data_IF_974912559840
#
_entry.id   IF_974912559840
#
_cell.length_a   1.000
_cell.length_b   1.000
_cell.length_c   1.000
_cell.angle_alpha   90.00
_cell.angle_beta   90.00
_cell.angle_gamma   90.00
#
_symmetry.space_group_name_H-M   'P 1'
#
loop_
_entity.id
_entity.type
_entity.pdbx_description
1 polymer ?
#
# COMPACT_ATOMS: atom_id res chain seq x y z
N UNK A 1 13.23 -17.64 48.66
CA UNK A 1 11.52 -17.19 47.31
C UNK A 1 11.69 -15.86 47.22
N UNK A 2 12.08 -14.87 48.10
CA UNK A 2 12.17 -14.09 48.14
C UNK A 2 13.25 -13.53 47.12
N UNK A 3 14.45 -13.91 46.68
CA UNK A 3 15.58 -13.94 45.83
C UNK A 3 15.26 -14.09 44.70
N UNK A 4 14.23 -15.32 44.36
CA UNK A 4 13.85 -15.70 43.21
C UNK A 4 13.08 -14.60 42.45
N UNK A 5 11.95 -14.21 43.31
CA UNK A 5 11.02 -13.21 42.56
C UNK A 5 11.97 -11.95 42.28
N UNK A 6 12.87 -11.52 42.93
CA UNK A 6 13.78 -10.18 42.67
C UNK A 6 14.52 -10.48 41.45
N UNK A 7 14.51 -11.58 41.26
CA UNK A 7 15.56 -11.86 39.81
C UNK A 7 14.59 -11.89 38.55
N UNK A 8 13.54 -12.54 38.87
CA UNK A 8 12.75 -12.69 37.43
C UNK A 8 11.80 -11.02 37.43
N UNK A 9 11.41 -10.39 38.58
CA UNK A 9 11.47 -8.91 38.16
C UNK A 9 12.71 -7.90 37.70
N UNK A 10 13.57 -8.52 37.73
CA UNK A 10 14.82 -7.56 37.50
C UNK A 10 15.03 -7.95 35.57
N UNK A 11 14.69 -9.44 35.46
CA UNK A 11 14.92 -10.19 34.23
C UNK A 11 13.84 -9.44 33.19
N UNK A 12 12.91 -9.17 33.64
CA UNK A 12 11.83 -8.33 33.12
C UNK A 12 11.66 -7.17 32.53
N UNK A 13 12.02 -6.09 33.52
CA UNK A 13 12.75 -4.74 33.62
C UNK A 13 14.00 -4.71 32.40
N UNK A 14 14.94 -5.82 32.19
CA UNK A 14 15.49 -5.22 31.51
C UNK A 14 15.38 -5.78 29.94
N UNK A 15 14.49 -6.67 30.22
CA UNK A 15 13.91 -7.12 28.47
C UNK A 15 12.68 -6.22 28.49
N UNK A 16 12.51 -5.27 29.24
CA UNK A 16 11.25 -4.06 28.53
C UNK A 16 12.29 -2.98 28.16
N UNK A 17 13.29 -2.70 28.70
CA UNK A 17 14.49 -1.87 28.80
C UNK A 17 15.58 -1.76 27.28
N UNK A 18 15.38 -3.38 26.92
CA UNK A 18 16.35 -3.62 25.83
C UNK A 18 15.10 -3.01 24.48
N UNK A 19 13.70 -3.25 24.36
CA UNK A 19 13.22 -3.28 23.71
C UNK A 19 12.53 -1.44 23.26
N UNK A 20 13.21 -0.79 24.59
CA UNK A 20 12.85 0.92 24.43
C UNK A 20 14.34 1.37 23.97
N UNK A 21 15.47 0.80 24.42
CA UNK A 21 16.70 1.25 23.51
C UNK A 21 16.67 0.82 21.54
N UNK A 22 16.11 0.18 21.18
CA UNK A 22 16.22 -0.12 19.92
C UNK A 22 15.84 1.53 19.26
N UNK A 23 16.98 2.02 18.80
CA UNK A 23 16.60 3.22 18.18
C UNK A 23 16.76 2.95 16.25
N UNK A 24 15.65 2.71 15.79
CA UNK A 24 15.38 2.50 14.66
C UNK A 24 15.52 3.73 14.13
N UNK A 25 15.44 3.58 12.73
CA UNK A 25 15.70 4.83 11.83
C UNK A 25 13.93 5.24 11.53
N UNK A 26 14.11 6.25 11.59
CA UNK A 26 12.97 7.31 12.04
C UNK A 26 12.59 8.38 10.44
N UNK A 27 11.69 7.68 9.40
CA UNK A 27 11.17 8.34 8.92
C UNK A 27 10.78 9.98 8.85
N UNK A 28 11.35 10.76 7.74
CA UNK A 28 11.19 12.13 8.07
C UNK A 28 9.20 12.65 7.88
N UNK A 29 8.98 12.74 8.47
CA UNK A 29 7.40 13.17 7.91
C UNK A 29 6.93 14.04 6.50
N UNK A 30 7.60 14.92 5.99
CA UNK A 30 7.58 15.20 4.52
C UNK A 30 9.26 15.04 3.98
N UNK A 31 9.02 15.40 2.47
CA UNK A 31 10.22 15.39 1.75
C UNK A 31 10.70 17.13 1.91
N UNK A 32 11.75 17.10 1.66
CA UNK A 32 12.39 18.75 1.82
C UNK A 32 11.40 19.51 0.06
N UNK A 33 11.39 20.50 0.39
CA UNK A 33 10.75 21.37 -0.71
C UNK A 33 11.29 21.46 -2.01
N UNK A 34 10.05 20.91 -3.13
CA UNK A 34 10.48 20.75 -4.43
C UNK A 34 11.11 21.74 -5.22
N UNK A 35 10.79 23.24 -4.78
CA UNK A 35 11.43 23.95 -5.47
C UNK A 35 13.16 23.87 -6.17
N UNK A 36 13.70 22.70 -5.55
CA UNK A 36 15.00 22.18 -6.18
C UNK A 36 15.21 21.29 -6.63
N UNK A 37 14.11 20.31 -7.02
CA UNK A 37 13.95 19.48 -7.66
C UNK A 37 13.45 19.03 -9.04
N UNK A 38 12.93 20.56 -9.40
CA UNK A 38 12.14 20.81 -10.92
C UNK A 38 10.79 20.05 -10.85
N UNK A 39 10.25 20.64 -12.16
CA UNK A 39 8.68 20.53 -12.06
C UNK A 39 8.32 18.52 -12.20
N UNK A 40 8.94 18.08 -12.05
CA UNK A 40 8.39 16.53 -12.11
C UNK A 40 9.08 15.84 -10.76
N UNK A 41 8.20 15.31 -10.02
CA UNK A 41 8.98 14.44 -9.02
C UNK A 41 9.56 12.98 -9.30
N UNK A 42 11.01 12.96 -9.03
CA UNK A 42 11.99 12.06 -9.59
C UNK A 42 12.03 11.23 -8.18
N UNK A 43 12.24 9.34 -9.30
CA UNK A 43 12.22 8.73 -8.67
C UNK A 43 13.35 8.92 -7.09
N UNK A 44 13.20 8.35 -6.24
CA UNK A 44 14.29 8.55 -4.65
C UNK A 44 15.18 7.59 -5.10
N UNK A 45 15.29 6.83 -5.86
CA UNK A 45 17.08 6.45 -6.38
C UNK A 45 17.78 7.61 -7.18
N UNK A 46 17.20 8.43 -7.54
CA UNK A 46 18.46 9.63 -8.14
C UNK A 46 18.89 10.22 -7.05
N UNK A 47 18.39 10.72 -6.13
CA UNK A 47 19.23 10.89 -4.65
C UNK A 47 19.71 9.95 -3.56
N UNK A 48 18.69 9.06 -3.68
CA UNK A 48 19.29 7.99 -2.56
C UNK A 48 20.43 7.18 -3.27
N UNK A 49 19.97 6.98 -4.03
CA UNK A 49 20.68 5.47 -4.81
C UNK A 49 20.11 4.23 -4.60
N UNK A 50 20.68 3.00 -5.12
CA UNK A 50 20.55 1.95 -4.98
C UNK A 50 20.77 1.17 -3.93
N UNK A 51 19.93 0.42 -3.33
CA UNK A 51 20.50 -1.09 -2.52
C UNK A 51 20.97 -0.70 -0.69
N UNK A 52 20.60 0.47 -0.71
CA UNK A 52 20.43 1.38 0.04
C UNK A 52 20.21 1.01 1.90
N UNK A 53 20.56 0.93 3.04
CA UNK A 53 20.32 0.50 3.87
C UNK A 53 20.26 2.03 4.80
N UNK A 54 18.99 2.46 6.08
CA UNK A 54 18.02 1.38 6.16
C UNK A 54 16.95 0.78 5.50
N UNK A 55 16.62 2.01 4.51
CA UNK A 55 15.63 1.76 3.21
C UNK A 55 15.89 1.78 1.82
N UNK A 56 15.64 0.50 1.29
CA UNK A 56 16.16 0.21 0.15
C UNK A 56 14.89 0.87 -0.96
N UNK A 57 15.40 2.17 -1.25
CA UNK A 57 14.43 3.26 -2.08
C UNK A 57 13.78 2.51 -3.62
N UNK A 58 14.79 1.40 -3.95
CA UNK A 58 14.56 1.13 -5.67
C UNK A 58 13.33 0.47 -5.42
N UNK A 59 12.99 -0.16 -4.46
CA UNK A 59 11.56 -0.85 -4.36
C UNK A 59 10.35 0.21 -4.11
N UNK A 60 10.46 1.66 -3.92
CA UNK A 60 9.39 2.21 -4.22
C UNK A 60 9.27 2.72 -5.09
N UNK A 61 10.06 2.35 -6.06
CA UNK A 61 9.66 3.10 -8.02
C UNK A 61 8.24 2.44 -8.65
N UNK A 62 7.78 3.49 -8.91
CA UNK A 62 6.50 3.52 -9.39
C UNK A 62 6.65 2.98 -10.94
N UNK A 63 6.98 1.93 -10.97
CA UNK A 63 6.91 0.86 -11.92
C UNK A 63 5.77 0.75 -12.34
N UNK A 64 5.02 0.45 -14.02
CA UNK A 64 3.72 -0.09 -14.09
C UNK A 64 3.20 -1.00 -13.64
N UNK A 65 4.14 -1.88 -12.72
CA UNK A 65 4.15 -3.42 -12.18
C UNK A 65 3.87 -2.63 -10.80
N UNK A 66 3.85 -1.72 -9.93
CA UNK A 66 3.67 -1.34 -8.74
C UNK A 66 3.05 -1.58 -7.61
N UNK A 67 1.47 -1.72 -8.63
CA UNK A 67 0.39 -1.60 -7.86
C UNK A 67 0.30 -3.38 -7.48
N UNK A 68 1.06 -4.22 -8.30
CA UNK A 68 1.15 -5.92 -7.91
C UNK A 68 2.19 -6.63 -6.50
N UNK A 69 2.85 -5.24 -6.53
CA UNK A 69 4.37 -5.90 -5.60
C UNK A 69 3.84 -4.34 -4.55
N UNK A 70 3.05 -4.00 -4.39
CA UNK A 70 3.29 -2.38 -3.34
C UNK A 70 2.94 -3.28 -1.94
N UNK A 71 2.13 -4.36 -2.03
CA UNK A 71 2.26 -5.03 -0.65
C UNK A 71 3.24 -5.23 0.16
N UNK A 72 4.24 -5.87 -0.89
CA UNK A 72 5.46 -6.04 -0.03
C UNK A 72 6.31 -4.56 0.89
N UNK A 73 6.38 -4.17 0.04
CA UNK A 73 6.94 -2.66 0.44
C UNK A 73 5.72 -1.88 1.81
N UNK A 74 4.95 -2.26 1.41
CA UNK A 74 3.79 -1.70 2.30
C UNK A 74 3.75 -1.93 3.64
N UNK A 75 3.97 -3.31 3.66
CA UNK A 75 4.45 -4.28 4.46
C UNK A 75 5.99 -4.07 5.73
N UNK A 76 6.80 -3.67 4.95
CA UNK A 76 7.68 -3.36 5.55
C UNK A 76 7.62 -1.95 6.04
N UNK A 77 7.74 -1.25 5.23
CA UNK A 77 7.06 0.41 5.95
C UNK A 77 6.34 1.29 5.01
N UNK A 78 4.62 0.81 5.58
CA UNK A 78 4.01 2.12 4.54
C UNK A 78 4.16 3.67 5.18
N UNK A 79 4.98 4.00 5.95
CA UNK A 79 5.21 5.64 6.20
C UNK A 79 5.80 6.48 5.31
N UNK A 80 6.78 5.54 4.69
CA UNK A 80 7.13 5.87 3.60
C UNK A 80 6.33 6.54 2.24
N UNK A 81 5.06 5.45 1.89
CA UNK A 81 4.14 6.29 1.42
C UNK A 81 3.25 7.35 1.26
N UNK A 82 3.06 7.57 2.77
CA UNK A 82 2.41 8.80 3.62
C UNK A 82 3.54 10.36 3.67
N UNK A 83 4.92 9.94 3.19
CA UNK A 83 5.28 11.34 2.70
C UNK A 83 4.88 11.91 1.14
N UNK A 84 4.17 11.36 0.39
CA UNK A 84 3.74 11.82 -0.80
C UNK A 84 2.20 11.85 -0.71
N UNK A 85 1.78 10.34 -0.29
CA UNK A 85 0.15 10.33 -0.20
C UNK A 85 -0.68 10.26 0.72
N UNK A 86 -1.76 10.53 0.96
CA UNK A 86 -2.31 11.01 1.67
C UNK A 86 -3.23 9.84 2.30
N UNK A 87 -3.96 9.10 3.02
CA UNK A 87 -4.55 8.14 3.51
C UNK A 87 -5.49 7.35 2.49
N UNK A 88 -5.75 8.46 2.27
CA UNK A 88 -7.33 8.54 1.18
C UNK A 88 -6.82 7.89 -0.29
N UNK A 89 -5.34 8.10 -0.43
CA UNK A 89 -5.07 6.88 -1.44
C UNK A 89 -5.15 5.57 -1.34
N UNK A 90 -4.50 5.22 -0.33
CA UNK A 90 -4.51 3.83 -0.03
C UNK A 90 -5.87 3.54 0.14
N UNK A 91 -7.24 4.01 0.56
CA UNK A 91 -8.09 3.89 0.58
C UNK A 91 -9.15 3.75 -1.14
N UNK A 92 -8.72 3.95 -1.43
CA UNK A 92 -9.54 3.80 -3.38
C UNK A 92 -9.07 2.81 -3.81
N UNK A 93 -8.21 1.43 -2.80
CA UNK A 93 -8.18 0.24 -2.92
C UNK A 93 -8.57 -0.45 -1.66
N UNK A 94 -7.92 0.09 -0.51
CA UNK A 94 -8.36 -1.02 0.79
C UNK A 94 -9.81 -0.16 1.61
N UNK A 95 -10.76 0.39 0.94
CA UNK A 95 -11.99 0.91 1.52
C UNK A 95 -12.83 -0.04 1.62
N UNK A 96 -12.99 -0.97 2.82
CA UNK A 96 -14.11 -1.83 3.14
C UNK A 96 -15.54 -0.98 3.38
N UNK A 97 -15.66 -0.04 3.70
CA UNK A 97 -16.52 0.56 3.86
C UNK A 97 -17.15 2.00 2.91
N UNK A 98 -16.12 2.37 2.31
CA UNK A 98 -16.43 3.81 1.04
C UNK A 98 -16.84 3.12 -0.48
N UNK A 99 -17.98 3.32 -0.53
CA UNK A 99 -18.52 3.03 -1.91
C UNK A 99 -17.14 3.48 -2.96
N UNK A 100 -16.86 2.09 -3.73
CA UNK A 100 -15.95 2.45 -4.68
C UNK A 100 -16.34 2.22 -6.22
N UNK A 101 -17.47 3.24 -6.28
CA UNK A 101 -18.26 3.14 -7.56
C UNK A 101 -17.07 3.56 -8.67
N UNK A 102 -16.73 2.48 -9.91
CA UNK A 102 -16.24 3.11 -10.84
C UNK A 102 -16.76 4.71 -11.10
N UNK A 103 -17.98 4.62 -11.81
CA UNK A 103 -18.22 6.31 -12.13
C UNK A 103 -18.09 7.60 -11.37
N UNK A 104 -17.55 6.95 -9.79
CA UNK A 104 -17.34 8.14 -8.98
C UNK A 104 -15.53 8.82 -9.12
N UNK A 105 -14.51 6.91 -8.42
CA UNK A 105 -13.60 7.04 -8.15
C UNK A 105 -12.79 7.37 -9.42
N UNK A 106 -12.53 7.23 -10.67
CA UNK A 106 -12.59 7.07 -11.82
C UNK A 106 -12.81 7.20 -13.43
N UNK A 107 -13.48 8.30 -13.49
CA UNK A 107 -14.66 8.42 -14.16
C UNK A 107 -14.04 8.73 -15.81
N UNK A 108 -12.94 8.97 -16.07
CA UNK A 108 -12.48 8.74 -17.34
C UNK A 108 -11.07 7.96 -17.30
N UNK A 109 -10.72 7.47 -16.66
CA UNK A 109 -9.48 6.71 -16.20
C UNK A 109 -9.53 5.46 -17.24
N UNK A 110 -8.32 5.32 -18.13
CA UNK A 110 -8.03 4.13 -19.21
C UNK A 110 -6.90 3.25 -18.38
N UNK A 111 -6.56 3.60 -17.58
CA UNK A 111 -4.96 2.76 -16.98
C UNK A 111 -5.78 1.33 -16.59
N UNK A 112 -5.10 -0.01 -17.21
CA UNK A 112 -4.96 -1.28 -17.17
C UNK A 112 -5.45 -1.68 -15.70
N UNK A 113 -4.56 -0.95 -14.76
CA UNK A 113 -4.47 -1.62 -13.59
C UNK A 113 -4.94 -1.20 -12.52
N UNK A 114 -6.36 -0.27 -12.94
CA UNK A 114 -7.34 0.00 -11.72
C UNK A 114 -8.48 -0.59 -11.90
N UNK A 115 -9.23 -1.05 -11.24
CA UNK A 115 -10.37 -1.77 -10.43
C UNK A 115 -11.28 -1.13 -10.68
N UNK A 116 -11.39 -0.03 -10.40
CA UNK A 116 -12.70 0.90 -10.18
C UNK A 116 -12.67 2.06 -11.32
N UNK A 117 -12.72 2.10 -12.52
CA UNK A 117 -12.80 2.84 -13.32
C UNK A 117 -13.49 2.81 -14.50
N UNK A 118 -14.45 4.34 -14.76
CA UNK A 118 -15.48 4.63 -15.54
C UNK A 118 -16.05 3.62 -16.31
N UNK A 119 -15.12 3.34 -16.92
CA UNK A 119 -15.15 2.46 -18.46
C UNK A 119 -15.32 0.86 -17.99
N UNK A 120 -15.62 0.47 -17.15
CA UNK A 120 -15.81 -0.76 -16.99
C UNK A 120 -16.12 -1.85 -17.66
N UNK A 121 -17.84 -1.08 -17.14
CA UNK A 121 -19.05 -1.99 -18.42
C UNK A 121 -18.33 -2.13 -20.32
N UNK A 122 -17.74 -1.31 -20.49
CA UNK A 122 -17.40 -1.20 -21.80
C UNK A 122 -15.66 -2.41 -22.29
N UNK A 123 -15.39 -2.73 -20.83
CA UNK A 123 -14.00 -3.58 -20.93
C UNK A 123 -14.57 -4.70 -20.10
N UNK A 124 -15.70 -4.95 -19.86
CA UNK A 124 -15.40 -5.82 -18.90
C UNK A 124 -15.33 -7.24 -18.94
N UNK A 125 -15.95 -7.49 -20.58
CA UNK A 125 -15.80 -8.59 -21.25
C UNK A 125 -14.26 -9.31 -21.21
N UNK A 126 -13.62 -7.79 -21.34
CA UNK A 126 -11.82 -8.51 -21.78
C UNK A 126 -11.39 -8.69 -20.56
N UNK A 127 -11.11 -7.99 -19.16
CA UNK A 127 -10.48 -7.80 -18.48
C UNK A 127 -11.31 -9.37 -17.57
N UNK A 128 -12.71 -9.32 -17.45
CA UNK A 128 -13.23 -10.80 -17.03
C UNK A 128 -12.64 -11.86 -17.46
N UNK A 129 -12.10 -11.79 -18.70
CA UNK A 129 -11.14 -13.29 -19.62
C UNK A 129 -10.17 -13.37 -19.30
N UNK A 130 -8.86 -12.33 -19.50
CA UNK A 130 -7.87 -11.92 -18.87
C UNK A 130 -7.11 -12.59 -17.16
N UNK A 131 -8.10 -12.14 -16.26
CA UNK A 131 -7.50 -11.71 -14.99
C UNK A 131 -9.05 -11.52 -14.13
N UNK A 132 -9.95 -12.24 -14.24
CA UNK A 132 -11.52 -12.39 -13.43
C UNK A 132 -10.95 -12.50 -11.66
N UNK A 133 -9.33 -12.70 -11.62
CA UNK A 133 -9.45 -12.53 -9.87
C UNK A 133 -9.08 -11.27 -9.52
N UNK A 134 -8.77 -10.18 -10.13
CA UNK A 134 -8.98 -9.05 -9.76
C UNK A 134 -9.91 -8.52 -9.01
N UNK A 135 -10.58 -8.82 -9.91
CA UNK A 135 -12.33 -8.58 -9.09
C UNK A 135 -12.86 -9.23 -8.22
N UNK A 136 -12.41 -10.49 -8.24
CA UNK A 136 -13.14 -11.29 -7.02
C UNK A 136 -12.23 -11.61 -5.48
N UNK A 137 -11.13 -10.72 -5.52
CA UNK A 137 -10.51 -10.86 -4.15
C UNK A 137 -11.42 -9.72 -3.49
N UNK A 138 -11.91 -8.90 -3.40
CA UNK A 138 -12.55 -7.58 -3.39
C UNK A 138 -14.46 -8.18 -3.44
N UNK A 139 -14.92 -8.47 -4.24
CA UNK A 139 -16.14 -8.58 -5.13
C UNK A 139 -16.52 -9.83 -4.50
N UNK A 140 -15.99 -10.73 -4.20
CA UNK A 140 -16.71 -12.46 -4.11
C UNK A 140 -16.72 -13.14 -5.52
N UNK A 141 -17.13 -14.27 -5.68
CA UNK A 141 -16.75 -14.91 -7.02
C UNK A 141 -18.68 -14.38 -7.55
N UNK A 142 -18.60 -14.78 -8.88
CA UNK A 142 -19.68 -14.44 -9.45
C UNK A 142 -21.09 -15.24 -9.14
N UNK A 143 -21.07 -16.46 -8.60
CA UNK A 143 -21.84 -17.11 -8.21
C UNK A 143 -22.18 -16.27 -6.23
N UNK A 144 -21.52 -16.06 -5.70
CA UNK A 144 -21.70 -15.14 -4.64
C UNK A 144 -21.98 -13.68 -4.23
N UNK A 145 -21.38 -13.05 -5.32
CA UNK A 145 -21.46 -11.12 -5.58
C UNK A 145 -22.56 -11.20 -5.88
N UNK A 146 -23.55 -10.37 -4.98
CA UNK A 146 -24.41 -8.94 -5.54
C UNK A 146 -24.45 -8.13 -6.67
N UNK A 147 -23.26 -8.10 -6.69
CA UNK A 147 -23.03 -6.98 -8.41
C UNK A 147 -22.72 -7.77 -9.76
N UNK A 148 -22.30 -9.25 -9.22
CA UNK A 148 -21.94 -10.11 -10.75
C UNK A 148 -23.64 -10.96 -10.83
N UNK A 149 -24.31 -11.76 -9.83
CA UNK A 149 -25.22 -12.25 -10.03
C UNK A 149 -26.50 -11.81 -10.83
N UNK A 150 -26.36 -10.42 -11.18
CA UNK A 150 -27.39 -10.03 -11.69
C UNK A 150 -27.42 -9.86 -13.34
N UNK A 151 -26.33 -10.30 -13.61
CA UNK A 151 -25.77 -10.79 -15.21
C UNK A 151 -25.40 -11.94 -15.28
N UNK A 152 -24.43 -12.70 -14.33
CA UNK A 152 -24.09 -14.31 -13.85
C UNK A 152 -25.01 -15.55 -14.31
N UNK A 153 -25.75 -14.95 -13.19
CA UNK A 153 -26.44 -15.81 -12.05
C UNK A 153 -25.58 -16.77 -10.70
#
# INVERSE_FOLDING_TARGET
MRYAAFLLVASLLGLLLSCAARSGYRLPVAHPQIFELGEKREFCTKCHGYNKKPIDFERYNHTALFTESHRLVAYQDEGVCSICHAQSFCNNCHATRVELKPSLQDETGNYRRIQHRGDYLARHRIEGRIDPSSCFRCHGSPKSSKTCQSCHG
#
